data_IF_284050072250
#
_entry.id   IF_284050072250
#
_cell.length_a   1.000
_cell.length_b   1.000
_cell.length_c   1.000
_cell.angle_alpha   90.00
_cell.angle_beta   90.00
_cell.angle_gamma   90.00
#
_symmetry.space_group_name_H-M   'P 1'
#
loop_
_entity.id
_entity.type
_entity.pdbx_description
1 polymer ?
#
# COMPACT_ATOMS: atom_id res chain seq x y z
N UNK A 1 -2.54 6.45 8.13
CA UNK A 1 -2.15 5.44 6.48
C UNK A 1 -2.07 4.01 7.26
N UNK A 2 -2.87 3.42 6.76
CA UNK A 2 -2.80 1.69 6.97
C UNK A 2 -2.86 0.70 5.92
N UNK A 3 -2.71 -0.34 6.30
CA UNK A 3 -2.73 -1.31 4.89
C UNK A 3 -3.30 -2.43 5.54
N UNK A 4 -4.37 -2.88 5.15
CA UNK A 4 -5.27 -4.52 4.98
C UNK A 4 -5.58 -5.16 4.26
N UNK A 5 -5.61 -6.01 4.51
CA UNK A 5 -6.51 -7.52 3.67
C UNK A 5 -7.64 -7.58 3.92
N UNK A 6 -7.84 -7.47 2.45
CA UNK A 6 -9.78 -7.52 2.33
C UNK A 6 -9.77 -8.98 1.14
N UNK A 7 -10.71 -9.60 2.07
CA UNK A 7 -11.54 -10.60 0.79
C UNK A 7 -12.76 -9.91 -0.01
N UNK A 8 -12.75 -9.90 -1.18
CA UNK A 8 -13.98 -9.32 -1.79
C UNK A 8 -14.81 -10.92 -2.78
N UNK A 9 -16.07 -10.87 -2.44
CA UNK A 9 -16.84 -11.56 -3.43
C UNK A 9 -17.73 -11.14 -4.01
N UNK A 10 -18.55 -10.72 -4.93
CA UNK A 10 -19.54 -10.06 -5.38
C UNK A 10 -20.06 -8.49 -5.37
N UNK A 11 -19.10 -7.53 -5.26
CA UNK A 11 -18.71 -6.23 -4.89
C UNK A 11 -18.66 -6.18 -3.14
N UNK A 12 -19.02 -7.42 -1.93
CA UNK A 12 -19.03 -7.40 -0.97
C UNK A 12 -17.50 -7.48 -0.39
N UNK A 13 -16.92 -6.72 0.79
CA UNK A 13 -15.42 -6.75 1.48
C UNK A 13 -15.71 -6.64 2.29
N UNK A 14 -14.91 -7.71 3.13
CA UNK A 14 -14.28 -8.48 4.50
C UNK A 14 -13.01 -7.99 4.70
N UNK A 15 -12.57 -7.07 6.04
CA UNK A 15 -11.69 -7.07 6.52
C UNK A 15 -10.86 -8.28 7.19
N UNK A 16 -9.67 -8.79 6.73
CA UNK A 16 -9.13 -9.93 7.04
C UNK A 16 -8.19 -9.24 8.23
N UNK A 17 -7.08 -8.70 8.06
CA UNK A 17 -6.39 -8.47 8.68
C UNK A 17 -5.45 -7.45 8.68
N UNK A 18 -4.02 -6.53 9.45
CA UNK A 18 -3.72 -5.66 8.94
C UNK A 18 -2.27 -6.39 7.84
N UNK A 19 -1.83 -5.73 7.22
CA UNK A 19 -0.62 -5.68 6.11
C UNK A 19 0.34 -4.75 6.65
N UNK A 20 1.62 -5.43 6.55
CA UNK A 20 2.98 -4.71 7.06
C UNK A 20 3.68 -4.31 5.82
N UNK A 21 3.92 -3.28 4.83
CA UNK A 21 4.21 -3.28 3.37
C UNK A 21 5.81 -3.03 4.37
N UNK A 22 6.28 -2.33 5.08
CA UNK A 22 7.66 -2.15 5.84
C UNK A 22 8.09 -2.82 7.05
N UNK A 23 9.28 -2.25 7.52
CA UNK A 23 9.79 -3.22 8.82
C UNK A 23 10.67 -4.29 8.25
N UNK A 24 11.20 -5.09 8.73
CA UNK A 24 12.44 -5.98 8.89
C UNK A 24 11.95 -7.25 8.50
N UNK A 25 10.36 -7.12 8.45
CA UNK A 25 9.81 -8.57 8.39
C UNK A 25 8.35 -8.23 7.21
N UNK A 26 8.08 -7.24 6.65
CA UNK A 26 7.28 -6.53 5.77
C UNK A 26 7.19 -7.02 4.62
N UNK A 27 6.23 -7.35 4.00
CA UNK A 27 6.02 -7.28 2.13
C UNK A 27 7.14 -7.05 1.50
N UNK A 28 7.64 -5.89 1.85
CA UNK A 28 8.65 -5.47 0.95
C UNK A 28 10.11 -5.72 1.28
N UNK A 29 10.34 -6.11 2.73
CA UNK A 29 11.73 -7.03 3.19
C UNK A 29 11.61 -8.18 2.37
N UNK A 30 10.95 -8.98 2.73
CA UNK A 30 10.48 -10.55 2.13
C UNK A 30 10.64 -10.58 0.21
N UNK A 31 10.36 -9.64 0.04
CA UNK A 31 10.45 -9.59 -1.58
C UNK A 31 11.73 -9.41 -1.89
N UNK A 32 12.29 -8.03 -1.41
CA UNK A 32 13.40 -7.63 -1.89
C UNK A 32 14.57 -8.41 -1.65
N UNK A 33 14.90 -8.92 -0.42
CA UNK A 33 16.26 -9.29 -0.21
C UNK A 33 15.94 -10.94 -0.66
N UNK A 34 15.22 -11.50 -1.46
CA UNK A 34 14.92 -12.38 -1.65
C UNK A 34 15.26 -12.71 -3.79
N UNK A 35 14.96 -11.35 -3.71
CA UNK A 35 15.57 -11.39 -5.58
C UNK A 35 16.58 -10.18 -5.57
N UNK A 36 17.39 -9.75 -4.97
CA UNK A 36 18.31 -8.54 -5.32
C UNK A 36 19.68 -8.84 -4.46
N UNK A 37 20.79 -8.57 -4.64
CA UNK A 37 22.16 -8.83 -4.35
C UNK A 37 22.55 -7.06 -4.12
N UNK A 38 23.47 -6.78 -2.82
CA UNK A 38 23.29 -5.91 -1.97
C UNK A 38 24.25 -4.85 -2.79
N UNK A 39 24.61 -5.34 -3.98
CA UNK A 39 25.74 -4.35 -4.96
C UNK A 39 24.93 -3.92 -6.43
N UNK A 40 23.79 -4.29 -6.20
CA UNK A 40 23.38 -3.86 -8.28
C UNK A 40 21.73 -3.21 -7.42
N UNK A 41 21.44 -2.03 -8.07
CA UNK A 41 20.40 -1.28 -8.11
C UNK A 41 19.24 -2.05 -8.77
N UNK A 42 17.93 -2.58 -8.09
CA UNK A 42 17.18 -3.12 -8.46
C UNK A 42 15.85 -2.40 -8.74
N UNK A 43 15.34 -2.69 -10.29
CA UNK A 43 13.76 -2.13 -10.05
C UNK A 43 12.95 -2.96 -10.10
N UNK A 44 11.14 -3.05 -9.65
CA UNK A 44 10.45 -3.85 -9.62
C UNK A 44 9.24 -2.82 -9.60
N UNK A 45 8.22 -4.47 -9.86
CA UNK A 45 6.64 -3.86 -9.69
C UNK A 45 5.84 -5.17 -9.81
N UNK A 46 5.01 -4.66 -8.90
CA UNK A 46 4.46 -5.99 -8.23
C UNK A 46 2.94 -5.58 -8.48
N UNK A 47 2.04 -6.33 -8.68
CA UNK A 47 0.65 -6.21 -9.26
C UNK A 47 0.12 -6.89 -7.57
N UNK A 48 -1.56 -6.72 -8.27
CA UNK A 48 -2.10 -7.71 -7.05
C UNK A 48 -1.71 -9.72 -7.11
N UNK A 49 -1.42 -9.99 -8.43
CA UNK A 49 -1.26 -11.47 -8.52
C UNK A 49 0.12 -11.75 -8.03
N UNK A 50 1.10 -10.72 -7.72
CA UNK A 50 2.38 -10.88 -7.15
C UNK A 50 2.06 -10.49 -5.29
N UNK A 51 1.33 -9.69 -5.20
CA UNK A 51 1.40 -9.28 -3.72
C UNK A 51 0.91 -10.26 -2.62
N UNK A 52 -0.55 -10.29 -3.32
CA UNK A 52 -1.51 -11.55 -2.75
C UNK A 52 -0.09 -12.87 -2.10
N UNK A 53 0.46 -13.36 -2.64
CA UNK A 53 1.06 -14.95 -2.16
C UNK A 53 2.27 -14.01 -1.43
N UNK A 54 2.71 -12.94 -1.01
CA UNK A 54 3.96 -12.27 -0.46
C UNK A 54 3.18 -12.49 1.04
N UNK A 55 2.17 -11.89 1.28
CA UNK A 55 1.51 -12.38 2.26
C UNK A 55 0.80 -13.78 2.90
N UNK A 56 0.02 -14.25 1.84
CA UNK A 56 -0.04 -15.71 2.30
C UNK A 56 -0.02 -16.44 0.61
N UNK A 57 0.15 -17.58 0.36
CA UNK A 57 0.85 -18.42 -0.64
C UNK A 57 -0.85 -19.01 -0.96
N UNK A 58 -0.92 -19.04 0.51
CA UNK A 58 -2.69 -20.01 0.01
C UNK A 58 -3.65 -19.42 -0.79
N UNK A 59 -3.39 -18.06 -0.27
CA UNK A 59 -4.55 -16.82 -0.59
C UNK A 59 -5.13 -17.00 -2.09
N UNK A 60 -5.98 -16.40 -2.99
CA UNK A 60 -6.45 -16.46 -4.17
C UNK A 60 -6.44 -15.35 -4.21
N UNK A 61 -4.72 -14.50 -5.70
CA UNK A 61 -5.63 -13.27 -5.67
C UNK A 61 -6.48 -12.47 -6.63
N UNK A 62 -7.77 -13.43 -6.86
CA UNK A 62 -8.68 -12.75 -7.64
C UNK A 62 -9.46 -12.59 -6.89
N UNK A 63 -10.14 -13.16 -5.34
CA UNK A 63 -10.56 -11.86 -4.41
C UNK A 63 -9.89 -11.90 -3.49
N UNK A 64 -8.69 -11.69 -3.09
CA UNK A 64 -8.30 -10.64 -2.43
C UNK A 64 -7.37 -9.76 -2.62
N UNK A 65 -7.17 -8.95 -1.86
CA UNK A 65 -6.95 -7.15 -1.69
C UNK A 65 -6.18 -6.86 -1.26
N UNK A 66 -5.66 -6.11 -1.65
CA UNK A 66 -4.15 -4.88 0.02
C UNK A 66 -5.69 -3.33 -0.46
N UNK A 67 -6.19 -2.75 0.57
CA UNK A 67 -6.82 -1.93 0.82
C UNK A 67 -5.90 -0.96 1.53
N UNK A 68 -5.41 0.38 1.05
CA UNK A 68 -4.84 1.53 1.75
C UNK A 68 -5.95 2.28 2.59
N UNK A 69 -5.85 2.34 3.98
CA UNK A 69 -6.97 3.44 4.49
C UNK A 69 -6.09 4.71 4.66
N UNK A 70 -6.49 5.71 4.28
CA UNK A 70 -5.94 6.79 4.22
C UNK A 70 -6.50 7.91 5.56
N UNK A 71 -7.77 7.30 6.51
CA UNK A 71 -8.15 7.71 7.51
C UNK A 71 -7.70 7.05 8.72
N UNK A 72 -7.94 7.53 9.89
CA UNK A 72 -8.39 6.77 11.09
C UNK A 72 -8.93 5.94 11.12
N UNK A 73 -9.27 5.07 12.08
CA UNK A 73 -10.82 4.32 12.34
C UNK A 73 -11.81 4.81 13.66
N UNK A 74 -11.10 5.85 14.01
CA UNK A 74 -12.07 7.21 15.45
C UNK A 74 -12.84 8.03 14.63
N UNK A 75 -12.38 8.62 13.07
CA UNK A 75 -13.19 9.00 11.90
C UNK A 75 -14.77 8.08 11.38
N UNK A 76 -15.37 9.20 11.64
CA UNK A 76 -17.06 8.67 10.83
C UNK A 76 -16.81 8.49 9.18
N UNK A 77 -16.12 9.81 8.77
CA UNK A 77 -15.55 9.88 7.25
C UNK A 77 -14.51 8.58 7.19
N UNK A 78 -14.70 8.11 5.71
CA UNK A 78 -13.60 6.95 5.48
C UNK A 78 -13.21 7.16 4.42
N UNK A 79 -12.03 6.69 4.15
CA UNK A 79 -11.50 6.44 2.53
C UNK A 79 -10.43 5.68 2.37
N UNK A 80 -10.93 4.78 1.55
CA UNK A 80 -10.27 3.19 1.06
C UNK A 80 -9.93 3.39 -0.32
N UNK A 81 -9.17 2.59 -0.97
CA UNK A 81 -8.17 2.62 -1.36
C UNK A 81 -7.95 1.36 -2.37
N UNK A 82 -7.90 0.78 -3.11
CA UNK A 82 -7.57 -0.83 -3.80
C UNK A 82 -5.96 -0.49 -4.10
N UNK A 83 -4.99 -0.95 -3.46
CA UNK A 83 -3.78 -0.99 -4.39
C UNK A 83 -3.45 -2.01 -4.85
N UNK A 84 -3.61 -1.63 -6.34
CA UNK A 84 -3.14 -2.34 -7.29
C UNK A 84 -1.93 -3.24 -7.89
N UNK A 85 -1.43 -2.11 -7.85
CA UNK A 85 0.12 -2.27 -8.03
C UNK A 85 1.36 -1.08 -7.02
N UNK A 86 2.64 -1.91 -6.71
CA UNK A 86 3.22 -1.09 -6.21
C UNK A 86 4.42 -1.03 -7.36
N UNK A 87 5.49 0.09 -7.09
CA UNK A 87 6.28 -0.31 -7.88
C UNK A 87 7.20 0.47 -7.06
N UNK A 88 8.70 0.44 -7.65
CA UNK A 88 9.62 0.83 -6.76
C UNK A 88 11.86 0.49 -7.65
N UNK A 89 12.21 0.96 -6.61
CA UNK A 89 13.64 0.87 -7.49
C UNK A 89 15.09 0.88 -5.88
N UNK A 90 15.27 0.12 -5.62
CA UNK A 90 16.01 -0.15 -4.47
C UNK A 90 17.73 0.04 -4.51
N UNK A 91 18.36 1.21 -4.14
CA UNK A 91 19.83 0.93 -3.79
C UNK A 91 20.21 0.14 -2.47
N UNK A 92 21.22 0.11 -1.97
CA UNK A 92 22.00 -0.21 -0.95
C UNK A 92 21.18 -0.05 0.39
N UNK A 93 21.11 1.37 0.37
CA UNK A 93 20.38 2.10 1.69
C UNK A 93 19.14 2.63 1.77
N UNK A 94 18.44 2.74 0.58
CA UNK A 94 17.38 3.56 0.16
C UNK A 94 16.54 2.60 -1.14
N UNK A 95 15.30 2.89 -0.42
CA UNK A 95 14.30 2.67 -2.02
C UNK A 95 13.37 3.60 -1.73
N UNK A 96 13.35 4.01 -3.04
CA UNK A 96 11.62 4.58 -3.52
C UNK A 96 10.57 3.77 -3.92
N UNK A 97 9.75 4.18 -3.58
CA UNK A 97 8.33 3.50 -3.79
C UNK A 97 7.18 4.36 -4.31
N UNK A 98 6.57 3.71 -5.46
CA UNK A 98 5.31 4.21 -6.01
C UNK A 98 4.26 3.47 -5.69
N UNK A 99 3.06 3.70 -4.76
CA UNK A 99 1.61 3.00 -4.78
C UNK A 99 1.18 3.89 -6.08
N UNK A 100 0.45 2.67 -6.79
CA UNK A 100 -0.87 2.56 -7.77
C UNK A 100 -2.21 2.46 -6.99
N UNK A 101 -2.97 3.47 -6.78
CA UNK A 101 -4.55 2.64 -5.88
C UNK A 101 -5.23 3.58 -6.93
N UNK A 102 -6.71 2.57 -6.37
CA UNK A 102 -8.20 2.67 -6.80
C UNK A 102 -8.79 2.97 -6.06
N UNK A 103 -9.52 4.20 -5.94
CA UNK A 103 -10.59 4.26 -4.82
C UNK A 103 -11.69 3.08 -4.85
N UNK A 104 -11.40 2.75 -4.09
CA UNK A 104 -12.96 2.11 -4.11
C UNK A 104 -14.27 2.93 -2.90
N UNK A 105 -13.95 3.63 -1.84
CA UNK A 105 -14.87 4.21 -1.38
C UNK A 105 -14.71 5.18 -0.91
N UNK A 106 -14.84 6.99 -0.39
CA UNK A 106 -14.56 7.65 -0.11
C UNK A 106 -15.80 8.57 0.34
N UNK A 107 -15.96 8.73 1.36
CA UNK A 107 -17.47 9.35 1.75
C UNK A 107 -17.46 9.12 3.52
N UNK A 108 -18.80 9.41 3.76
CA UNK A 108 -19.93 9.13 5.57
C UNK A 108 -20.60 8.11 5.17
N UNK A 109 -20.05 6.47 5.98
CA UNK A 109 -20.79 5.64 4.91
C UNK A 109 -22.35 5.44 5.79
N UNK A 110 -23.02 6.60 6.91
CA UNK A 110 -23.65 6.68 7.90
C UNK A 110 -23.63 6.19 8.90
N UNK A 111 -23.13 4.99 9.62
CA UNK A 111 -22.75 4.23 10.68
C UNK A 111 -21.14 4.76 10.65
N UNK A 112 -20.81 4.03 11.48
CA UNK A 112 -19.50 4.21 12.40
C UNK A 112 -18.26 3.94 11.32
N UNK A 113 -17.20 4.79 10.98
CA UNK A 113 -16.03 4.45 9.84
C UNK A 113 -15.55 3.18 10.26
N UNK A 114 -15.43 2.56 11.90
CA UNK A 114 -14.79 1.39 11.44
C UNK A 114 -15.76 0.43 11.65
N UNK A 115 -16.71 0.24 11.83
CA UNK A 115 -17.93 -0.86 11.70
C UNK A 115 -17.77 -0.62 9.98
N UNK A 116 -18.02 0.41 9.21
CA UNK A 116 -18.16 0.07 7.88
C UNK A 116 -16.58 -0.48 7.07
N UNK A 117 -15.60 0.04 7.85
CA UNK A 117 -14.41 -0.84 6.89
C UNK A 117 -14.31 -2.13 6.97
N UNK A 118 -14.87 -2.41 8.34
CA UNK A 118 -14.57 -4.03 9.39
C UNK A 118 -15.46 -4.90 7.86
N UNK A 119 -16.78 -4.47 7.49
CA UNK A 119 -17.29 -4.97 6.42
C UNK A 119 -18.13 -3.98 5.81
N UNK A 120 -18.35 -4.11 4.14
CA UNK A 120 -18.90 -3.19 3.25
C UNK A 120 -19.46 -3.86 2.16
N UNK A 121 -20.20 -3.39 1.22
CA UNK A 121 -20.73 -3.60 -0.53
C UNK A 121 -20.45 -2.36 -0.89
N UNK A 122 -20.01 -2.04 -1.97
CA UNK A 122 -19.99 -1.19 -2.80
C UNK A 122 -19.63 -1.29 -3.91
N UNK A 123 -20.21 -0.71 -5.29
CA UNK A 123 -20.03 -0.69 -6.25
C UNK A 123 -18.53 -0.02 -6.70
N UNK A 124 -17.59 -0.93 -7.15
CA UNK A 124 -16.71 0.09 -7.66
C UNK A 124 -16.59 1.62 -8.57
N UNK A 125 -16.33 2.54 -7.88
CA UNK A 125 -16.59 4.00 -8.82
C UNK A 125 -16.40 3.65 -10.29
N UNK A 126 -17.75 4.11 -10.72
CA UNK A 126 -17.61 4.33 -12.65
C UNK A 126 -16.44 4.51 -13.23
N UNK A 127 -16.07 5.96 -12.37
CA UNK A 127 -14.63 6.51 -13.41
C UNK A 127 -13.67 5.62 -12.76
N UNK A 128 -12.72 5.54 -13.33
CA UNK A 128 -11.00 4.89 -12.93
C UNK A 128 -10.48 6.07 -12.59
N UNK A 129 -10.55 6.61 -11.41
CA UNK A 129 -10.25 7.22 -10.89
C UNK A 129 -8.79 6.81 -9.69
N UNK A 130 -7.51 6.97 -10.22
CA UNK A 130 -6.33 6.72 -9.84
C UNK A 130 -5.80 7.60 -8.75
N UNK A 131 -4.83 7.42 -7.68
CA UNK A 131 -4.18 7.93 -6.88
C UNK A 131 -2.95 7.42 -7.22
N UNK A 132 -2.04 7.93 -7.49
CA UNK A 132 -0.04 7.38 -7.27
C UNK A 132 0.21 8.36 -6.35
N UNK A 133 0.59 7.30 -5.02
CA UNK A 133 1.88 8.16 -4.04
C UNK A 133 3.18 7.84 -4.13
N UNK A 134 4.01 8.67 -4.54
CA UNK A 134 5.28 8.47 -3.96
C UNK A 134 6.04 8.58 -2.79
N UNK A 135 6.52 7.63 -2.42
CA UNK A 135 7.12 7.56 -0.76
C UNK A 135 8.89 6.89 -1.16
N UNK A 136 9.11 7.70 -0.15
CA UNK A 136 11.06 6.72 0.21
C UNK A 136 10.74 6.11 1.51
N UNK A 137 11.67 5.15 1.58
CA UNK A 137 12.11 4.50 2.46
C UNK A 137 13.75 4.78 2.83
N UNK A 138 14.06 4.51 4.18
CA UNK A 138 15.17 4.26 4.59
C UNK A 138 15.28 2.83 5.16
N UNK A 139 16.57 2.35 4.79
CA UNK A 139 16.78 1.24 4.83
C UNK A 139 17.25 0.97 3.08
N UNK A 140 17.79 -0.29 2.83
CA UNK A 140 17.66 -0.60 1.02
C UNK A 140 18.21 -2.06 1.50
N UNK A 141 18.62 -2.80 0.29
CA UNK A 141 18.47 -4.16 0.33
C UNK A 141 20.16 -5.11 0.87
N UNK A 142 20.97 -4.09 1.60
CA UNK A 142 21.47 -4.16 2.57
C UNK A 142 21.52 -4.61 3.95
N UNK A 143 20.52 -3.51 4.43
CA UNK A 143 20.00 -3.28 5.59
C UNK A 143 18.72 -4.19 6.36
N UNK A 144 17.78 -4.09 5.02
CA UNK A 144 16.76 -5.32 5.32
C UNK A 144 15.41 -4.35 6.17
N UNK A 145 16.17 -2.95 6.79
CA UNK A 145 15.31 -2.70 7.63
C UNK A 145 13.98 -1.70 6.74
N UNK A 146 13.76 -1.32 6.36
CA UNK A 146 12.41 -0.60 5.36
C UNK A 146 12.09 0.28 6.61
N UNK A 147 11.85 1.60 6.44
CA UNK A 147 10.92 2.56 7.16
C UNK A 147 10.56 3.41 6.51
N UNK A 148 9.42 3.97 6.53
CA UNK A 148 8.92 5.49 5.78
C UNK A 148 10.23 6.05 6.03
N UNK A 149 10.85 7.08 4.92
CA UNK A 149 11.47 8.63 5.18
C UNK A 149 10.55 9.00 5.44
N UNK A 150 10.49 10.27 6.23
CA UNK A 150 10.47 11.47 6.96
C UNK A 150 10.13 12.35 5.57
N UNK A 151 8.73 12.70 5.13
CA UNK A 151 9.09 14.10 3.67
C UNK A 151 10.43 14.89 4.04
N UNK A 152 10.80 14.60 2.84
CA UNK A 152 12.29 15.62 2.99
C UNK A 152 11.37 17.01 2.15
N UNK A 153 11.21 18.05 3.56
CA UNK A 153 11.22 19.60 3.39
C UNK A 153 11.95 20.13 2.32
N UNK A 154 11.70 20.08 1.26
CA UNK A 154 12.84 20.76 0.21
C UNK A 154 12.74 22.43 0.87
N UNK A 155 13.36 22.97 2.02
CA UNK A 155 13.76 24.42 2.13
C UNK A 155 14.55 24.49 0.88
N UNK A 156 14.08 25.49 -0.74
CA UNK A 156 14.67 25.81 -1.28
C UNK A 156 13.87 26.00 -2.55
N UNK A 157 12.68 26.62 -1.74
CA UNK A 157 12.19 27.34 -3.49
C UNK A 157 12.99 28.69 -2.88
N UNK A 158 13.66 28.87 -3.95
CA UNK A 158 14.12 30.29 -4.55
C UNK A 158 13.04 30.84 -5.33
N UNK A 159 12.01 31.90 -3.98
CA UNK A 159 11.45 32.34 -5.19
C UNK A 159 12.55 33.97 -5.81
N UNK A 160 12.95 33.65 -6.97
CA UNK A 160 13.31 34.52 -8.05
C UNK A 160 12.92 36.02 -7.63
N UNK A 161 12.46 36.92 -7.33
CA UNK A 161 12.68 38.34 -7.64
C UNK A 161 12.67 38.79 -8.84
#
# INVERSE_FOLDING_TARGET
MSFWLYHCENNHYTRLGPVKLTGEDGLLARYLLQHTSADTPYTWNLINKDLIPLIDPKLPADTHLIVLDMLPESLTEVSLHRVFAIQGSSEEDSSDVVLACKILYQGSPGSLGQTFKDDFSCEPPADNRQMLEALGLTGGIAGGRFRWSRPKMNIGATVCT
#
